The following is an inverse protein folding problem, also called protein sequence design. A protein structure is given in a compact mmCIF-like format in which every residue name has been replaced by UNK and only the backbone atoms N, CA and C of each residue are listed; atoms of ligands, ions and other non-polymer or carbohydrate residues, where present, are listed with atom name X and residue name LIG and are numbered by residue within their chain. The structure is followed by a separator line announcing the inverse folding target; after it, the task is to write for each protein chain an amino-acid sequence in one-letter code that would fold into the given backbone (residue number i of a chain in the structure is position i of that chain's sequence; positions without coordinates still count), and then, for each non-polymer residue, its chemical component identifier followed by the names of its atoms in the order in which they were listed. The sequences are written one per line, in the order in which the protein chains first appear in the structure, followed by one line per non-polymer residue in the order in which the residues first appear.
data_IF_421645397490
#
_entry.id   IF_421645397490
#
_cell.length_a   1.000
_cell.length_b   1.000
_cell.length_c   1.000
_cell.angle_alpha   90.00
_cell.angle_beta   90.00
_cell.angle_gamma   90.00
#
_symmetry.space_group_name_H-M   'P 1'
#
loop_
_entity.id
_entity.type
_entity.pdbx_description
1 polymer ?
#
# COMPACT_ATOMS: atom_id res chain seq x y z
N UNK A 1 46.70 -29.97 -63.92
CA UNK A 1 46.06 -28.68 -63.27
C UNK A 1 45.54 -29.99 -62.31
N UNK A 2 46.29 -29.63 -61.27
CA UNK A 2 45.95 -30.73 -60.34
C UNK A 2 44.41 -30.72 -59.18
N UNK A 3 43.13 -31.56 -59.93
CA UNK A 3 42.27 -31.64 -59.33
C UNK A 3 42.36 -31.45 -57.70
N UNK A 4 43.14 -32.27 -56.88
CA UNK A 4 43.28 -32.43 -55.52
C UNK A 4 43.89 -31.01 -54.92
N UNK A 5 44.39 -30.13 -55.86
CA UNK A 5 45.04 -29.02 -55.22
C UNK A 5 43.76 -27.95 -55.01
N UNK A 6 42.43 -28.10 -56.05
CA UNK A 6 41.46 -27.21 -55.98
C UNK A 6 40.42 -27.92 -55.13
N UNK A 7 40.15 -29.09 -54.73
CA UNK A 7 39.45 -29.56 -53.86
C UNK A 7 40.14 -29.01 -52.59
N UNK A 8 41.10 -29.25 -51.63
CA UNK A 8 41.71 -28.63 -50.98
C UNK A 8 41.59 -27.15 -50.55
N UNK A 9 41.62 -26.61 -51.48
CA UNK A 9 41.33 -25.06 -51.46
C UNK A 9 39.52 -25.11 -51.31
N UNK A 10 39.01 -25.56 -51.73
CA UNK A 10 37.95 -24.91 -51.37
C UNK A 10 37.26 -25.80 -50.18
N UNK A 11 37.58 -26.91 -49.60
CA UNK A 11 37.77 -27.56 -48.51
C UNK A 11 38.08 -26.40 -46.97
N UNK A 12 39.45 -25.68 -47.24
CA UNK A 12 39.74 -24.68 -46.84
C UNK A 12 38.71 -23.72 -46.57
N UNK A 13 38.34 -23.01 -47.49
CA UNK A 13 37.50 -21.91 -47.52
C UNK A 13 36.15 -22.33 -47.15
N UNK A 14 35.55 -23.69 -46.51
CA UNK A 14 34.18 -24.17 -46.03
C UNK A 14 34.55 -24.06 -44.23
N UNK A 15 35.73 -24.04 -43.86
CA UNK A 15 36.34 -23.65 -42.24
C UNK A 15 36.29 -22.83 -42.06
N UNK A 16 35.96 -21.20 -42.89
CA UNK A 16 36.64 -19.96 -41.91
C UNK A 16 34.62 -19.88 -41.87
N UNK A 17 33.71 -20.28 -41.85
CA UNK A 17 32.48 -19.99 -41.39
C UNK A 17 31.54 -19.86 -39.83
N UNK A 18 32.77 -19.85 -39.24
CA UNK A 18 32.76 -19.66 -38.20
C UNK A 18 32.89 -18.34 -37.57
N UNK A 19 32.56 -17.62 -38.03
CA UNK A 19 31.69 -15.48 -37.68
C UNK A 19 31.09 -16.40 -36.17
N UNK A 20 31.75 -16.06 -35.15
CA UNK A 20 30.97 -15.92 -33.80
C UNK A 20 30.70 -14.14 -33.99
N UNK A 21 29.14 -14.54 -34.39
CA UNK A 21 28.50 -12.99 -34.36
C UNK A 21 28.61 -13.08 -32.86
N UNK A 22 29.38 -12.44 -32.19
CA UNK A 22 29.16 -11.83 -30.80
C UNK A 22 27.97 -10.66 -30.68
N UNK A 23 27.03 -11.29 -30.12
CA UNK A 23 25.77 -10.12 -30.50
C UNK A 23 25.90 -9.55 -29.06
N UNK A 24 25.93 -8.62 -29.39
CA UNK A 24 26.24 -7.49 -28.19
C UNK A 24 25.65 -7.38 -27.37
N UNK A 25 25.96 -7.22 -26.17
CA UNK A 25 25.67 -7.27 -24.83
C UNK A 25 24.63 -6.81 -24.28
N UNK A 26 23.44 -7.23 -24.42
CA UNK A 26 21.96 -6.63 -24.33
C UNK A 26 22.23 -5.87 -22.76
N UNK A 27 21.97 -4.72 -22.84
CA UNK A 27 21.80 -3.95 -21.08
C UNK A 27 20.26 -4.24 -21.53
N UNK A 28 20.33 -4.31 -20.07
CA UNK A 28 18.97 -3.97 -19.63
C UNK A 28 19.03 -2.76 -18.17
N UNK A 29 18.36 -1.68 -18.43
CA UNK A 29 17.93 -0.57 -18.13
C UNK A 29 17.07 -0.82 -16.88
N UNK A 30 17.31 -0.34 -15.55
CA UNK A 30 16.76 -1.17 -14.19
C UNK A 30 16.10 0.87 -13.53
N UNK A 31 14.88 0.44 -13.30
CA UNK A 31 14.06 2.24 -13.05
C UNK A 31 13.27 1.70 -11.64
N UNK A 32 13.68 2.52 -11.04
CA UNK A 32 12.94 2.56 -9.60
C UNK A 32 11.70 3.60 -9.19
N UNK A 33 10.85 3.57 -8.64
CA UNK A 33 9.91 5.21 -8.02
C UNK A 33 10.64 5.67 -7.03
N UNK A 34 10.86 7.06 -7.52
CA UNK A 34 11.73 7.96 -6.36
C UNK A 34 11.23 9.04 -6.48
N UNK A 35 10.98 9.84 -5.06
CA UNK A 35 10.83 11.18 -5.09
C UNK A 35 10.99 11.63 -3.54
N UNK A 36 10.53 12.62 -3.01
CA UNK A 36 11.52 13.55 -2.13
C UNK A 36 9.99 13.07 -1.16
N UNK A 37 10.13 12.59 0.02
CA UNK A 37 9.25 12.08 1.08
C UNK A 37 7.71 13.22 0.71
N UNK A 38 6.64 12.94 1.42
CA UNK A 38 5.84 14.24 1.52
C UNK A 38 5.63 14.25 3.20
N UNK A 39 6.15 15.64 3.23
CA UNK A 39 5.85 16.11 4.44
C UNK A 39 4.29 16.64 4.73
N UNK A 40 3.26 15.75 5.34
CA UNK A 40 1.87 16.35 6.01
C UNK A 40 2.70 17.85 6.89
N UNK A 41 1.73 18.20 7.11
CA UNK A 41 1.45 20.01 7.72
C UNK A 41 1.57 19.04 9.58
N UNK A 42 2.40 19.69 10.31
CA UNK A 42 2.38 19.09 11.67
C UNK A 42 1.15 18.60 12.75
N UNK A 43 1.13 17.51 12.54
CA UNK A 43 -0.34 16.77 13.28
C UNK A 43 0.78 16.07 14.33
N UNK A 44 -0.33 15.83 15.26
CA UNK A 44 0.04 15.24 16.78
C UNK A 44 0.56 14.03 16.33
N UNK A 45 1.52 13.10 16.90
CA UNK A 45 1.70 11.68 17.19
C UNK A 45 1.02 10.86 18.01
N UNK A 46 0.27 10.38 16.78
CA UNK A 46 -1.32 8.86 17.19
C UNK A 46 -0.43 7.74 17.66
N UNK A 47 -0.49 7.16 19.55
CA UNK A 47 0.06 6.26 19.84
C UNK A 47 -0.49 4.95 19.14
N UNK A 48 -0.12 4.84 17.97
CA UNK A 48 -0.69 3.84 17.20
C UNK A 48 0.93 2.74 16.66
N UNK A 49 0.54 1.42 15.91
CA UNK A 49 1.35 0.93 15.25
C UNK A 49 0.35 0.81 13.96
N UNK A 50 1.57 1.36 12.60
CA UNK A 50 0.11 0.89 11.22
C UNK A 50 1.21 -0.06 11.10
N UNK A 51 0.35 -1.02 10.24
CA UNK A 51 0.74 -2.23 9.73
C UNK A 51 0.88 -1.91 8.53
N UNK A 52 1.97 -2.18 7.44
CA UNK A 52 1.52 -2.33 6.13
C UNK A 52 1.67 -3.72 5.53
N UNK A 53 0.69 -4.32 5.09
CA UNK A 53 0.37 -5.19 4.28
C UNK A 53 1.20 -5.63 2.82
N UNK A 54 1.54 -6.51 2.32
CA UNK A 54 1.91 -6.88 0.98
C UNK A 54 1.18 -6.38 0.31
N UNK A 55 1.14 -5.73 -0.87
CA UNK A 55 0.32 -5.27 -1.55
C UNK A 55 0.39 -6.46 -2.63
N UNK A 56 -0.58 -7.10 -3.46
CA UNK A 56 -1.02 -7.02 -4.71
C UNK A 56 -0.87 -6.14 -5.84
N UNK A 57 -1.61 -7.00 -7.08
CA UNK A 57 -1.07 -6.50 -8.32
C UNK A 57 -2.21 -7.15 -9.56
N UNK A 58 -2.74 -6.70 -10.01
CA UNK A 58 -3.67 -7.12 -11.42
C UNK A 58 -2.03 -7.54 -12.20
N UNK A 59 -2.65 -8.81 -12.79
CA UNK A 59 -1.96 -9.69 -13.08
C UNK A 59 -0.79 -8.89 -14.81
N UNK A 60 -1.67 -8.13 -15.19
CA UNK A 60 -1.27 -7.69 -16.80
C UNK A 60 0.47 -6.62 -15.89
N UNK A 61 0.54 -6.59 -14.81
CA UNK A 61 1.67 -5.62 -14.48
C UNK A 61 2.31 -6.73 -13.48
N UNK A 62 1.88 -7.71 -12.78
CA UNK A 62 2.43 -8.50 -12.02
C UNK A 62 3.97 -9.14 -12.53
N UNK A 63 5.10 -8.53 -13.46
CA UNK A 63 6.06 -8.76 -13.41
C UNK A 63 7.13 -7.32 -13.20
N UNK A 64 8.61 -7.61 -13.24
CA UNK A 64 9.54 -6.13 -13.76
C UNK A 64 9.42 -5.40 -14.70
N UNK A 65 8.47 -6.19 -16.09
CA UNK A 65 8.89 -5.03 -17.04
C UNK A 65 7.80 -3.94 -17.07
N UNK A 66 8.48 -2.65 -17.73
CA UNK A 66 7.38 -1.79 -17.90
C UNK A 66 6.77 -1.64 -18.69
N UNK A 67 5.22 -1.39 -18.12
CA UNK A 67 4.17 -1.40 -19.42
C UNK A 67 3.95 -0.28 -20.05
N UNK A 68 3.19 -0.30 -21.57
CA UNK A 68 2.75 1.06 -22.12
C UNK A 68 1.48 0.82 -22.80
N UNK A 69 0.68 1.46 -22.66
CA UNK A 69 -0.93 1.78 -23.71
C UNK A 69 -0.42 2.43 -25.19
N UNK A 70 -0.50 2.18 -25.69
CA UNK A 70 -1.10 2.53 -27.62
C UNK A 70 -2.08 3.16 -28.19
N UNK A 71 -3.20 2.25 -27.18
CA UNK A 71 -4.77 2.26 -27.65
C UNK A 71 -5.46 1.98 -26.18
N UNK A 72 -6.66 1.88 -26.35
CA UNK A 72 -7.81 1.16 -25.53
C UNK A 72 -7.50 0.44 -24.84
N UNK A 73 -6.64 -1.05 -25.79
CA UNK A 73 -6.68 -2.31 -25.69
C UNK A 73 -5.15 -2.57 -25.83
N UNK A 74 -4.69 -1.87 -26.46
CA UNK A 74 -3.33 -2.56 -26.58
C UNK A 74 -2.30 -2.23 -25.30
N UNK A 75 -1.80 -3.36 -25.02
CA UNK A 75 -0.71 -3.20 -23.85
C UNK A 75 0.73 -4.02 -24.34
N UNK A 76 1.68 -3.29 -24.31
CA UNK A 76 2.92 -3.57 -24.85
C UNK A 76 3.76 -3.39 -23.62
N UNK A 77 4.86 -4.24 -23.31
CA UNK A 77 5.80 -4.35 -22.52
C UNK A 77 7.06 -4.12 -22.75
N UNK A 78 8.20 -3.24 -22.87
CA UNK A 78 9.48 -3.00 -22.75
C UNK A 78 10.20 -3.89 -22.78
N UNK A 79 11.09 -4.39 -23.82
CA UNK A 79 12.11 -5.16 -23.99
C UNK A 79 13.62 -4.76 -22.85
N UNK A 80 13.93 -3.91 -23.10
CA UNK A 80 14.94 -3.35 -22.17
C UNK A 80 14.98 -2.22 -21.05
N UNK A 81 14.16 -2.22 -20.58
CA UNK A 81 13.34 -1.01 -19.67
C UNK A 81 12.87 -1.86 -18.79
N UNK A 82 12.94 -1.92 -17.29
CA UNK A 82 12.57 -3.03 -16.50
C UNK A 82 12.26 -2.14 -14.90
N UNK A 83 11.64 -2.57 -14.57
CA UNK A 83 11.65 -2.29 -12.82
C UNK A 83 12.46 -3.16 -12.05
N UNK A 84 13.00 -2.20 -10.84
CA UNK A 84 14.16 -2.82 -10.12
C UNK A 84 13.84 -4.14 -9.45
N UNK A 85 12.10 -4.34 -8.94
CA UNK A 85 11.51 -5.05 -8.45
C UNK A 85 10.12 -5.00 -8.92
N UNK A 86 9.13 -5.72 -8.43
CA UNK A 86 7.86 -6.00 -8.91
C UNK A 86 7.37 -4.42 -8.52
N UNK A 87 6.40 -4.16 -9.10
CA UNK A 87 5.73 -3.06 -8.87
C UNK A 87 4.96 -2.43 -8.04
N UNK A 88 4.52 -3.50 -7.38
CA UNK A 88 3.31 -3.19 -5.96
C UNK A 88 4.50 -3.74 -5.02
N UNK A 89 5.86 -4.16 -4.62
CA UNK A 89 6.60 -4.00 -3.27
C UNK A 89 7.08 -2.56 -3.63
N UNK A 90 7.50 -2.44 -5.02
CA UNK A 90 8.13 -0.59 -5.36
C UNK A 90 7.08 0.55 -4.64
N UNK A 91 5.96 0.10 -4.76
CA UNK A 91 5.05 1.13 -4.64
C UNK A 91 4.72 0.71 -2.48
N UNK A 92 4.45 -0.33 -2.15
CA UNK A 92 4.64 -0.52 -1.10
C UNK A 92 5.28 0.04 -0.31
N UNK A 93 6.92 0.07 -0.79
CA UNK A 93 7.95 0.17 0.19
C UNK A 93 8.04 2.41 0.06
N UNK A 94 7.73 2.17 -0.52
CA UNK A 94 7.32 4.23 -1.20
C UNK A 94 6.32 4.16 0.19
N UNK A 95 5.73 3.86 0.35
CA UNK A 95 4.37 4.37 0.87
C UNK A 95 4.96 4.09 2.54
N UNK A 96 5.22 2.69 3.07
CA UNK A 96 6.44 2.71 4.36
C UNK A 96 7.46 3.54 4.33
N UNK A 97 8.37 3.98 3.61
CA UNK A 97 9.04 5.47 3.75
C UNK A 97 8.81 6.55 4.03
N UNK A 98 7.36 6.89 3.19
CA UNK A 98 6.58 8.18 3.76
C UNK A 98 5.86 7.87 4.79
N UNK A 99 5.31 6.97 5.46
CA UNK A 99 4.41 7.28 6.66
C UNK A 99 5.65 6.93 7.57
N UNK A 100 6.79 6.58 7.49
CA UNK A 100 7.64 6.76 8.51
C UNK A 100 8.36 7.97 9.08
N UNK A 101 8.56 8.39 7.53
CA UNK A 101 8.83 9.72 7.16
C UNK A 101 7.82 11.10 7.80
N UNK A 102 7.15 10.80 7.92
CA UNK A 102 6.06 11.54 8.07
C UNK A 102 5.82 11.88 10.05
N UNK A 103 6.31 10.73 10.65
CA UNK A 103 6.16 10.79 12.34
C UNK A 103 5.00 10.43 13.22
N UNK A 104 4.04 10.46 12.25
CA UNK A 104 2.36 10.78 12.85
C UNK A 104 1.96 9.77 13.80
N UNK A 105 2.99 8.14 13.61
CA UNK A 105 2.46 7.02 14.28
C UNK A 105 3.70 6.44 15.44
N UNK A 106 3.75 5.33 16.22
CA UNK A 106 4.68 5.18 17.20
C UNK A 106 5.87 4.56 16.33
N UNK A 107 5.20 3.57 14.95
CA UNK A 107 5.96 2.96 14.60
C UNK A 107 4.95 2.65 13.20
N UNK A 108 5.49 2.21 12.03
CA UNK A 108 5.04 1.90 10.43
C UNK A 108 6.02 0.67 10.40
N UNK A 109 5.43 -0.94 10.62
CA UNK A 109 6.00 -1.48 9.97
C UNK A 109 5.39 -2.96 8.63
N UNK A 110 6.03 -3.85 8.28
CA UNK A 110 5.69 -4.26 7.08
C UNK A 110 5.02 -5.53 7.82
N UNK A 111 4.00 -5.68 6.78
CA UNK A 111 3.09 -7.22 7.32
C UNK A 111 3.04 -8.12 6.61
N UNK A 112 3.36 -9.73 7.06
CA UNK A 112 3.26 -10.20 8.16
C UNK A 112 4.82 -9.91 8.63
N UNK A 113 4.50 -9.75 10.03
CA UNK A 113 6.24 -9.21 10.84
C UNK A 113 5.95 -9.47 12.38
N UNK A 114 7.13 -9.54 13.08
CA UNK A 114 6.68 -10.01 14.88
C UNK A 114 6.30 -9.15 15.79
N UNK A 115 6.25 -7.65 14.90
CA UNK A 115 5.07 -6.74 15.62
C UNK A 115 3.59 -6.79 15.72
N UNK A 116 2.91 -6.28 16.85
CA UNK A 116 1.61 -6.39 16.73
C UNK A 116 1.35 -5.34 16.21
N UNK A 117 0.29 -4.57 15.31
CA UNK A 117 -0.04 -3.17 15.03
C UNK A 117 -2.03 -3.43 15.22
N UNK A 118 -2.29 -2.02 15.01
CA UNK A 118 -3.13 -1.44 15.54
C UNK A 118 -4.38 -1.86 14.76
N UNK A 119 -3.58 -0.75 13.43
CA UNK A 119 -4.58 -0.70 12.06
C UNK A 119 -3.37 -1.12 11.01
N UNK A 120 -3.93 -1.83 9.91
CA UNK A 120 -3.70 -1.93 8.92
C UNK A 120 -4.08 -1.88 7.38
N UNK A 121 -3.26 -1.14 6.50
CA UNK A 121 -3.04 -0.76 5.10
C UNK A 121 -2.95 -2.09 4.53
N UNK A 122 -3.93 -2.50 3.36
CA UNK A 122 -4.47 -3.53 2.40
C UNK A 122 -4.36 -2.74 0.98
N UNK A 123 -2.82 -2.70 -0.19
CA UNK A 123 -3.40 -2.27 -1.23
C UNK A 123 -3.57 -3.48 -2.30
N UNK A 124 -4.12 -2.87 -3.37
CA UNK A 124 -4.17 -3.38 -4.76
C UNK A 124 -3.59 -2.88 -6.24
N UNK A 125 -2.86 -2.76 -6.58
CA UNK A 125 -2.32 -2.15 -7.72
C UNK A 125 -2.84 -2.37 -9.07
N UNK A 126 -3.77 -1.48 -9.27
CA UNK A 126 -4.67 -1.88 -11.16
C UNK A 126 -4.52 -1.32 -11.90
N UNK A 127 -3.44 -0.43 -11.86
CA UNK A 127 -2.76 -0.25 -12.79
C UNK A 127 -1.45 1.10 -12.17
N UNK A 128 -0.68 0.31 -13.11
CA UNK A 128 1.06 0.98 -13.27
C UNK A 128 1.66 1.10 -14.42
N UNK A 129 1.37 2.06 -15.40
CA UNK A 129 1.36 1.96 -16.94
C UNK A 129 1.81 3.51 -17.44
N UNK A 130 2.81 3.51 -18.18
CA UNK A 130 2.65 4.64 -19.40
C UNK A 130 1.49 4.62 -20.30
N UNK A 131 0.71 5.71 -20.43
CA UNK A 131 -0.21 6.07 -21.69
C UNK A 131 0.49 6.84 -22.80
N UNK A 132 0.56 6.05 -23.78
CA UNK A 132 1.16 7.02 -25.22
C UNK A 132 -0.03 7.23 -25.33
N UNK A 133 -0.42 7.54 -25.78
CA UNK A 133 -2.01 8.23 -26.69
C UNK A 133 -2.01 9.42 -27.60
N UNK A 134 -0.99 9.39 -27.85
CA UNK A 134 -0.85 10.39 -29.50
C UNK A 134 -0.25 11.80 -28.85
N UNK A 135 -1.21 12.71 -28.45
CA UNK A 135 -1.02 13.79 -28.06
C UNK A 135 -0.61 13.84 -26.16
N UNK A 136 -1.34 13.02 -25.64
CA UNK A 136 -1.56 13.07 -23.83
C UNK A 136 -0.31 11.85 -23.57
N UNK A 137 0.97 12.16 -23.87
CA UNK A 137 1.87 11.04 -22.95
C UNK A 137 2.01 11.32 -21.66
N UNK A 138 1.65 10.38 -20.78
CA UNK A 138 1.50 10.28 -19.26
C UNK A 138 1.67 8.68 -18.25
N UNK A 139 2.32 8.95 -17.36
CA UNK A 139 2.32 8.02 -16.53
C UNK A 139 0.81 7.87 -15.61
N UNK A 140 0.66 6.71 -15.32
CA UNK A 140 -0.52 6.43 -14.57
C UNK A 140 0.01 5.35 -13.12
N UNK A 141 -0.74 5.60 -12.08
CA UNK A 141 -0.59 5.31 -11.06
C UNK A 141 -2.84 4.95 -10.47
N UNK A 142 -3.06 3.85 -10.15
CA UNK A 142 -4.39 3.42 -9.85
C UNK A 142 -4.01 2.30 -9.12
N UNK A 143 -4.26 2.68 -7.79
CA UNK A 143 -3.94 1.75 -6.49
C UNK A 143 -5.54 1.98 -5.87
N UNK A 144 -6.29 0.66 -5.13
CA UNK A 144 -7.20 0.31 -4.19
C UNK A 144 -6.70 -0.05 -3.10
N UNK A 145 -6.73 0.80 -1.90
CA UNK A 145 -6.88 0.81 -0.68
C UNK A 145 -8.19 0.76 0.31
N UNK A 146 -7.60 -0.57 1.15
CA UNK A 146 -9.00 -1.22 2.07
C UNK A 146 -7.56 -0.90 3.60
N UNK A 147 -8.26 0.09 4.02
CA UNK A 147 -7.90 0.39 5.50
C UNK A 147 -8.86 -0.41 6.84
N UNK A 148 -7.90 -1.24 7.74
CA UNK A 148 -8.68 -2.02 8.73
C UNK A 148 -8.38 -1.82 10.09
N UNK A 149 -9.35 -1.35 11.00
CA UNK A 149 -8.27 -1.62 12.50
C UNK A 149 -8.57 -3.16 12.71
N UNK A 150 -7.24 -3.68 13.43
CA UNK A 150 -6.84 -4.59 14.11
C UNK A 150 -6.89 -5.24 15.45
N UNK A 151 -7.85 -5.13 16.56
CA UNK A 151 -8.16 -5.38 17.63
C UNK A 151 -7.11 -6.40 18.13
N UNK A 152 -5.82 -6.18 19.30
CA UNK A 152 -5.16 -7.15 19.84
C UNK A 152 -5.75 -8.12 20.22
N UNK A 153 -7.10 -8.11 21.08
CA UNK A 153 -8.17 -9.12 21.88
C UNK A 153 -9.17 -9.72 20.53
N UNK A 154 -9.57 -10.64 20.21
CA UNK A 154 -10.62 -11.06 18.99
C UNK A 154 -11.02 -10.47 18.11
N UNK A 155 -10.39 -11.30 17.05
CA UNK A 155 -11.41 -11.80 15.62
C UNK A 155 -12.63 -10.72 15.03
N UNK A 156 -12.72 -9.32 15.38
CA UNK A 156 -13.66 -8.27 14.54
C UNK A 156 -12.77 -7.03 14.12
N UNK A 157 -12.10 -7.60 12.95
CA UNK A 157 -11.23 -6.51 12.03
C UNK A 157 -12.49 -5.77 11.64
N UNK A 158 -12.19 -4.29 11.33
CA UNK A 158 -13.32 -3.85 11.29
C UNK A 158 -12.76 -2.54 9.72
N UNK A 159 -13.18 -2.68 8.80
CA UNK A 159 -13.06 -1.75 7.48
C UNK A 159 -13.31 -0.71 8.11
N UNK A 160 -12.33 0.56 7.90
CA UNK A 160 -12.21 1.82 8.39
C UNK A 160 -12.94 2.72 6.53
N UNK A 161 -12.06 2.33 5.93
CA UNK A 161 -12.63 2.88 4.59
C UNK A 161 -12.05 1.43 3.68
N UNK A 162 -12.72 1.75 1.91
CA UNK A 162 -11.73 1.26 1.10
C UNK A 162 -12.27 2.10 0.20
N UNK A 163 -11.19 2.61 -0.72
CA UNK A 163 -11.08 3.66 -1.53
C UNK A 163 -10.09 3.73 -2.64
N UNK A 164 -10.43 4.23 -3.64
CA UNK A 164 -9.56 4.27 -4.85
C UNK A 164 -8.44 5.61 -5.20
N UNK A 165 -7.53 5.64 -5.48
CA UNK A 165 -6.20 6.47 -5.32
C UNK A 165 -6.14 6.18 -6.69
N UNK A 166 -6.29 7.30 -7.61
CA UNK A 166 -5.61 7.14 -9.02
C UNK A 166 -5.06 8.51 -9.04
N UNK A 167 -3.89 8.94 -9.93
CA UNK A 167 -3.07 9.85 -10.10
C UNK A 167 -2.59 9.25 -11.39
N UNK A 168 -2.03 10.55 -12.46
CA UNK A 168 -1.20 10.65 -14.01
C UNK A 168 -0.63 11.90 -13.63
N UNK A 169 0.71 11.69 -14.41
CA UNK A 169 1.50 12.94 -14.53
C UNK A 169 1.74 12.68 -15.89
N UNK A 170 2.15 14.21 -16.65
CA UNK A 170 2.78 14.33 -18.04
C UNK A 170 3.71 13.97 -17.94
N UNK A 171 4.26 12.89 -18.89
CA UNK A 171 6.23 12.52 -19.39
C UNK A 171 6.60 14.06 -20.05
N UNK A 172 7.92 14.25 -19.27
CA UNK A 172 8.20 15.63 -19.69
C UNK A 172 9.41 15.26 -21.29
N UNK A 173 9.28 13.88 -21.24
CA UNK A 173 10.57 13.78 -22.65
C UNK A 173 9.63 12.03 -23.12
N UNK A 174 10.66 11.99 -23.88
CA UNK A 174 10.02 10.37 -25.12
C UNK A 174 11.19 9.67 -24.89
N UNK A 175 11.03 9.21 -22.77
CA UNK A 175 12.38 8.32 -22.91
C UNK A 175 11.78 7.75 -21.58
N UNK A 176 12.48 6.47 -21.36
CA UNK A 176 11.71 5.69 -19.84
C UNK A 176 11.82 6.62 -18.68
N UNK A 177 13.23 7.28 -18.49
CA UNK A 177 13.76 8.29 -17.62
C UNK A 177 12.35 9.35 -16.97
N UNK A 178 11.77 9.79 -18.20
CA UNK A 178 10.62 10.77 -18.71
C UNK A 178 9.19 9.95 -17.63
N UNK A 179 9.15 8.96 -18.60
CA UNK A 179 8.03 8.24 -17.63
C UNK A 179 8.07 7.71 -16.04
N UNK A 180 9.45 7.22 -15.84
CA UNK A 180 9.72 6.96 -14.08
C UNK A 180 9.72 8.21 -13.50
N UNK A 181 9.96 9.24 -13.54
CA UNK A 181 9.54 10.42 -13.01
C UNK A 181 8.21 11.05 -12.94
N UNK A 182 7.56 10.88 -14.26
CA UNK A 182 6.36 11.38 -13.73
C UNK A 182 5.55 10.29 -13.44
N UNK A 183 5.82 8.98 -13.35
CA UNK A 183 4.99 7.76 -11.77
C UNK A 183 5.90 8.00 -10.63
N UNK A 184 6.36 8.65 -10.41
CA UNK A 184 6.83 9.00 -9.46
C UNK A 184 5.86 10.37 -8.89
N UNK A 185 6.36 11.36 -9.62
CA UNK A 185 4.97 12.58 -9.10
C UNK A 185 3.67 12.04 -8.83
N UNK A 186 3.07 10.95 -9.62
CA UNK A 186 1.65 10.28 -9.73
C UNK A 186 1.56 9.67 -8.31
N UNK A 187 2.77 9.16 -8.29
CA UNK A 187 2.61 8.14 -6.62
C UNK A 187 2.84 9.22 -5.37
N UNK A 188 3.64 10.28 -5.64
CA UNK A 188 3.89 11.59 -4.33
C UNK A 188 2.65 11.67 -4.35
N UNK A 189 1.72 12.10 -5.24
CA UNK A 189 0.38 12.71 -5.01
C UNK A 189 -0.72 11.45 -4.49
N UNK A 190 -1.06 10.45 -4.86
CA UNK A 190 -1.50 9.46 -4.26
C UNK A 190 -1.11 9.36 -2.81
N UNK A 191 0.57 9.60 -2.50
CA UNK A 191 1.20 9.22 -1.05
C UNK A 191 0.72 10.13 -0.22
N UNK A 192 0.56 11.71 -0.84
CA UNK A 192 -0.10 13.25 0.08
C UNK A 192 -1.45 12.85 0.58
N UNK A 193 -2.53 12.40 0.09
CA UNK A 193 -3.55 12.13 -0.29
C UNK A 193 -3.99 10.72 1.39
N UNK A 194 -3.47 9.68 0.55
CA UNK A 194 -3.67 8.83 1.83
C UNK A 194 -3.09 8.58 2.84
N UNK A 195 -2.10 9.27 3.32
CA UNK A 195 -1.63 9.54 4.23
C UNK A 195 -2.66 10.49 5.29
N UNK A 196 -2.79 11.59 4.60
CA UNK A 196 -4.13 12.51 5.41
C UNK A 196 -5.54 11.55 5.61
N UNK A 197 -6.05 10.58 4.87
CA UNK A 197 -6.84 9.81 5.13
C UNK A 197 -6.69 8.78 5.83
N UNK A 198 -6.10 8.39 6.04
CA UNK A 198 -5.59 6.92 6.90
C UNK A 198 -4.71 7.89 8.24
N UNK A 199 -4.71 9.27 8.10
CA UNK A 199 -4.44 10.34 9.67
C UNK A 199 -5.77 10.34 10.31
N UNK A 200 -6.87 10.46 9.75
CA UNK A 200 -8.33 11.30 9.91
C UNK A 200 -8.82 9.92 10.15
N UNK A 201 -9.02 8.94 9.61
CA UNK A 201 -9.53 7.39 9.90
C UNK A 201 -9.17 7.27 11.23
N UNK A 202 -8.14 7.11 11.98
CA UNK A 202 -7.70 6.45 13.38
C UNK A 202 -7.67 7.51 14.13
N UNK A 203 -7.60 9.00 13.88
CA UNK A 203 -8.22 10.38 14.77
C UNK A 203 -10.10 9.84 15.08
N UNK A 204 -10.70 9.66 13.99
CA UNK A 204 -11.91 9.46 14.10
C UNK A 204 -12.38 8.36 14.46
N UNK A 205 -11.18 7.00 14.87
CA UNK A 205 -11.76 5.83 15.15
C UNK A 205 -11.74 5.66 16.95
N UNK A 206 -10.07 6.60 17.53
CA UNK A 206 -10.13 6.53 18.39
C UNK A 206 -11.09 7.89 19.63
N UNK A 207 -11.63 8.60 18.48
CA UNK A 207 -12.52 9.63 19.31
C UNK A 207 -14.06 8.70 19.68
N UNK A 208 -14.47 7.79 18.31
CA UNK A 208 -14.96 6.85 18.68
C UNK A 208 -15.08 5.94 19.84
N UNK A 209 -13.88 5.42 20.02
CA UNK A 209 -13.41 4.51 21.16
C UNK A 209 -14.18 4.96 22.43
N UNK A 210 -13.36 6.36 23.17
CA UNK A 210 -13.14 7.18 24.41
C UNK A 210 -14.75 7.18 24.32
N UNK A 211 -15.60 7.94 23.18
CA UNK A 211 -16.66 8.22 23.68
C UNK A 211 -18.00 7.08 24.15
N UNK A 212 -17.34 5.54 23.41
CA UNK A 212 -18.07 4.16 23.58
C UNK A 212 -17.46 3.37 25.13
N UNK A 213 -16.23 3.75 25.72
CA UNK A 213 -15.73 3.75 27.00
C UNK A 213 -16.45 4.23 27.87
N UNK A 214 -16.04 5.84 28.04
CA UNK A 214 -16.98 7.07 28.45
C UNK A 214 -19.02 6.35 29.04
N UNK A 215 -19.22 6.31 27.79
CA UNK A 215 -20.78 5.96 27.82
C UNK A 215 -20.75 4.23 28.76
N UNK A 216 -20.01 3.71 28.35
CA UNK A 216 -20.28 2.27 29.37
C UNK A 216 -20.26 2.39 30.51
N UNK A 217 -19.08 3.47 31.08
CA UNK A 217 -18.68 3.26 32.07
C UNK A 217 -19.57 4.00 32.98
N UNK A 218 -20.39 5.10 32.58
CA UNK A 218 -21.48 6.04 33.08
C UNK A 218 -22.54 5.05 33.45
N UNK A 219 -22.97 4.27 32.10
CA UNK A 219 -24.00 2.75 32.60
C UNK A 219 -24.13 1.82 32.96
N UNK A 220 -22.73 1.92 33.70
CA UNK A 220 -22.42 0.50 34.74
C UNK A 220 -22.67 1.45 36.30
N UNK A 221 -21.77 2.63 36.57
CA UNK A 221 -21.90 3.27 37.50
C UNK A 221 -23.61 3.67 37.74
N UNK A 222 -24.32 4.16 36.94
CA UNK A 222 -26.13 4.30 37.26
C UNK A 222 -26.55 2.74 37.54
N UNK A 223 -25.96 1.75 36.91
CA UNK A 223 -26.48 0.43 37.22
C UNK A 223 -26.00 0.35 38.84
N UNK A 224 -25.22 0.70 39.24
CA UNK A 224 -24.60 0.02 40.53
C UNK A 224 -25.49 0.89 41.82
N UNK A 225 -25.45 2.19 41.47
CA UNK A 225 -26.34 3.45 42.15
C UNK A 225 -27.87 2.66 42.64
N UNK A 226 -28.14 2.06 41.24
CA UNK A 226 -29.52 1.65 41.27
C UNK A 226 -29.71 0.47 42.42
N UNK A 227 -28.62 -0.19 42.39
CA UNK A 227 -28.65 -1.60 43.21
C UNK A 227 -28.67 -1.27 44.29
N UNK A 228 -27.69 -0.25 44.84
CA UNK A 228 -28.17 0.19 46.23
C UNK A 228 -28.56 1.15 46.97
N UNK A 229 -29.52 1.81 45.77
CA UNK A 229 -31.12 2.10 46.42
C UNK A 229 -32.22 0.69 46.80
N UNK A 230 -32.04 0.08 45.48
CA UNK A 230 -33.30 -0.72 45.62
C UNK A 230 -32.93 -1.81 47.38
N UNK A 231 -31.23 -1.89 47.55
CA UNK A 231 -31.32 -2.95 48.81
C UNK A 231 -30.98 -1.88 49.83
N UNK A 232 -31.47 -0.52 49.88
CA UNK A 232 -31.54 0.02 51.24
C UNK A 232 -32.95 0.55 51.45
N UNK A 233 -34.14 0.28 50.03
CA UNK A 233 -35.35 0.26 50.56
C UNK A 233 -35.50 -0.92 50.80
N UNK A 234 -35.37 -2.50 50.31
CA UNK A 234 -35.60 -3.62 51.16
C UNK A 234 -35.16 -3.90 52.47
N UNK A 235 -34.02 -3.31 52.77
CA UNK A 235 -33.74 -3.48 54.33
C UNK A 235 -34.61 -2.36 55.16
N UNK A 236 -35.21 -1.43 54.01
CA UNK A 236 -36.10 -0.35 55.39
C UNK A 236 -37.61 -1.14 55.39
N UNK A 237 -37.47 -1.93 54.63
CA UNK A 237 -38.97 -2.63 54.80
C UNK A 237 -38.89 -4.06 55.75
N UNK A 238 -38.06 -4.72 55.74
CA UNK A 238 -37.92 -5.54 56.61
C UNK A 238 -37.64 -5.04 57.65
N UNK A 239 -37.59 -3.68 58.38
CA UNK A 239 -37.29 -3.28 59.92
C UNK A 239 -38.43 -2.31 59.89
N UNK A 240 -39.32 -2.54 59.56
CA UNK A 240 -40.85 -1.61 59.34
C UNK A 240 -41.86 -3.13 59.91
N UNK A 241 -41.73 -3.90 59.13
CA UNK A 241 -42.48 -5.72 59.25
C UNK A 241 -42.36 -6.10 60.73
N UNK A 242 -40.68 -6.06 61.09
CA UNK A 242 -40.25 -6.57 62.22
C UNK A 242 -40.70 -5.91 63.62
N UNK A 243 -40.63 -4.56 63.40
CA UNK A 243 -41.55 -3.80 64.84
C UNK A 243 -42.71 -3.48 64.60
N UNK A 244 -43.54 -4.37 63.87
CA UNK A 244 -45.22 -4.29 64.08
C UNK A 244 -45.28 -5.65 64.56
N UNK A 245 -44.80 -6.37 64.60
CA UNK A 245 -44.93 -8.44 65.17
C UNK A 245 -44.72 -8.11 66.60
N UNK A 246 -44.32 -7.13 67.22
CA UNK A 246 -44.46 -6.77 68.91
C UNK A 246 -45.46 -6.08 69.24
N UNK A 247 -46.68 -5.70 68.60
CA UNK A 247 -47.49 -5.42 69.62
C UNK A 247 -48.77 -6.12 70.16
#
# INVERSE_FOLDING_TARGET
MNLNLFLCTALLLLLTGCLSLEQPAVNIDYYQIEYAPVNPSASEQLDTVLGIRRFTIATAYDHDRMVYKEGAFERQTYYYHRWITNPAEMIRDALIKDLQHAGHYRAVVPVPGPTAWDYEVQGYVREVCENDLGQNWESVVDLDITFIRTPQETSKRRVLFQKNYRASAACKGKDPKAVVAAMSTAMQEISAVLQTDIYKAIQGDLKANVEKDVKEEVKEEVKEEVKEEDVKEEGVKETKDAGNAIR
#
